data_IF_493558588908
#
_entry.id   IF_493558588908
#
_cell.length_a   1.000
_cell.length_b   1.000
_cell.length_c   1.000
_cell.angle_alpha   90.00
_cell.angle_beta   90.00
_cell.angle_gamma   90.00
#
_symmetry.space_group_name_H-M   'P 1'
#
loop_
_entity.id
_entity.type
_entity.pdbx_description
1 polymer ?
#
# COMPACT_ATOMS: atom_id res chain seq x y z
N UNK A 1 37.45 6.52 -20.67
CA UNK A 1 36.92 6.64 -21.68
C UNK A 1 35.99 5.05 -21.85
N UNK A 2 34.58 4.94 -21.46
CA UNK A 2 33.75 4.00 -21.93
C UNK A 2 33.43 3.33 -23.37
N UNK A 3 33.95 2.03 -23.48
CA UNK A 3 33.68 1.39 -24.90
C UNK A 3 32.44 1.32 -25.13
N UNK A 4 32.34 2.07 -26.40
CA UNK A 4 31.15 2.23 -27.20
C UNK A 4 30.56 0.67 -27.09
N UNK A 5 29.17 0.85 -26.53
CA UNK A 5 28.49 -0.61 -27.02
C UNK A 5 28.33 -1.11 -25.75
N UNK A 6 29.05 -0.91 -24.26
CA UNK A 6 29.09 -1.61 -22.80
C UNK A 6 27.34 -1.60 -22.16
N UNK A 7 26.79 -2.04 -22.01
CA UNK A 7 25.69 -1.95 -21.26
C UNK A 7 25.64 -1.46 -19.62
N UNK A 8 25.51 -0.42 -19.22
CA UNK A 8 25.70 0.32 -18.05
C UNK A 8 25.34 -1.33 -17.07
N UNK A 9 26.01 -1.58 -15.72
CA UNK A 9 25.87 -3.07 -15.02
C UNK A 9 24.35 -2.71 -14.31
N UNK A 10 23.61 -3.07 -14.25
CA UNK A 10 22.16 -3.35 -13.75
C UNK A 10 22.70 -3.58 -11.79
N UNK A 11 21.97 -2.43 -11.30
CA UNK A 11 21.23 -2.44 -9.66
C UNK A 11 21.36 -3.93 -9.25
N UNK A 12 21.88 -4.28 -7.61
CA UNK A 12 21.06 -5.86 -7.36
C UNK A 12 19.58 -5.65 -7.46
N UNK A 13 18.69 -4.43 -7.15
CA UNK A 13 17.33 -4.60 -7.16
C UNK A 13 16.96 -3.05 -7.55
N UNK A 14 15.49 -2.74 -7.34
CA UNK A 14 14.96 -1.51 -7.83
C UNK A 14 15.63 -0.39 -7.44
N UNK A 15 16.36 -0.24 -6.61
CA UNK A 15 16.68 0.98 -5.93
C UNK A 15 18.22 1.26 -6.22
N UNK A 16 18.75 2.24 -6.92
CA UNK A 16 19.87 2.87 -6.85
C UNK A 16 20.55 3.77 -5.63
N UNK A 17 21.71 3.83 -5.43
CA UNK A 17 22.07 5.07 -4.48
C UNK A 17 22.89 6.23 -5.53
N UNK A 18 22.66 7.37 -4.66
CA UNK A 18 23.36 8.53 -5.24
C UNK A 18 24.97 8.38 -5.75
N UNK A 19 25.34 7.33 -4.90
CA UNK A 19 27.24 7.61 -5.37
C UNK A 19 27.07 6.29 -6.05
N UNK A 20 26.31 5.35 -6.13
CA UNK A 20 26.09 4.43 -7.59
C UNK A 20 25.88 5.14 -9.07
N UNK A 21 24.67 5.90 -8.87
CA UNK A 21 24.39 6.47 -9.95
C UNK A 21 25.68 7.73 -10.30
N UNK A 22 26.06 8.16 -9.62
CA UNK A 22 27.23 9.14 -10.00
C UNK A 22 28.55 8.73 -10.50
N UNK A 23 28.61 7.11 -10.67
CA UNK A 23 29.98 6.96 -11.09
C UNK A 23 29.12 6.10 -12.56
N UNK A 24 28.06 6.01 -12.47
CA UNK A 24 26.97 5.84 -13.78
C UNK A 24 26.90 7.13 -15.05
N UNK A 25 26.50 8.15 -14.13
CA UNK A 25 26.06 9.16 -14.51
C UNK A 25 27.44 9.48 -15.60
N UNK A 26 26.61 10.21 -16.53
CA UNK A 26 27.14 10.59 -18.18
C UNK A 26 27.65 9.53 -19.06
N UNK A 27 27.59 8.29 -18.68
CA UNK A 27 28.03 6.94 -19.31
C UNK A 27 26.88 6.98 -20.49
N UNK A 28 27.31 5.92 -21.34
CA UNK A 28 26.13 5.20 -22.61
C UNK A 28 25.15 4.33 -21.81
N UNK A 29 24.06 4.21 -22.12
CA UNK A 29 22.78 3.67 -21.80
C UNK A 29 22.50 3.95 -20.55
N UNK A 30 22.64 4.91 -19.91
CA UNK A 30 21.94 5.50 -18.71
C UNK A 30 20.65 6.87 -18.97
N UNK A 31 19.58 6.58 -18.47
CA UNK A 31 18.88 7.95 -18.78
C UNK A 31 17.99 7.96 -17.22
N UNK A 32 18.47 9.50 -16.93
CA UNK A 32 17.80 9.57 -15.90
C UNK A 32 16.79 10.62 -15.90
N UNK A 33 15.49 10.45 -15.41
CA UNK A 33 14.43 11.06 -15.55
C UNK A 33 14.02 11.60 -14.30
N UNK A 34 13.27 12.99 -14.04
CA UNK A 34 12.72 13.66 -12.95
C UNK A 34 11.41 13.11 -13.48
N UNK A 35 10.95 13.20 -12.13
CA UNK A 35 9.14 12.81 -12.43
C UNK A 35 8.74 13.24 -11.16
N UNK A 36 8.74 14.31 -10.94
CA UNK A 36 8.43 15.45 -9.95
C UNK A 36 7.35 15.78 -10.09
N UNK A 37 5.89 16.01 -9.02
CA UNK A 37 4.88 16.09 -9.59
C UNK A 37 4.29 16.53 -7.91
N UNK A 38 3.30 17.90 -7.96
CA UNK A 38 3.32 18.26 -6.59
C UNK A 38 1.64 17.77 -6.81
N UNK A 39 0.97 17.96 -5.02
CA UNK A 39 -0.56 18.28 -4.97
C UNK A 39 -1.07 19.50 -5.32
N UNK A 40 -2.07 20.11 -6.05
CA UNK A 40 -2.49 20.95 -6.33
C UNK A 40 -2.56 22.20 -4.94
N UNK A 41 -2.78 21.33 -3.81
CA UNK A 41 -2.55 22.42 -2.67
C UNK A 41 -0.93 22.37 -2.06
N UNK A 42 0.41 22.41 -2.48
CA UNK A 42 1.01 22.61 -2.60
C UNK A 42 1.96 23.71 -3.37
N UNK A 43 1.09 24.25 -4.57
CA UNK A 43 1.39 25.50 -5.24
C UNK A 43 2.66 25.64 -5.96
N UNK A 44 3.13 24.35 -6.23
CA UNK A 44 4.41 24.27 -6.54
C UNK A 44 4.72 23.91 -8.05
N UNK A 45 6.10 24.59 -8.87
CA UNK A 45 6.17 24.36 -9.86
C UNK A 45 7.02 23.12 -10.23
N UNK A 46 6.63 22.16 -11.05
CA UNK A 46 7.85 21.13 -10.57
C UNK A 46 8.95 21.10 -12.23
N UNK A 47 8.44 21.89 -13.32
CA UNK A 47 8.79 22.09 -14.23
C UNK A 47 10.15 23.22 -14.28
N UNK A 48 9.53 24.28 -13.87
CA UNK A 48 10.39 25.33 -13.46
C UNK A 48 11.70 24.86 -12.02
N UNK A 49 10.96 23.97 -10.92
CA UNK A 49 12.23 23.32 -9.99
C UNK A 49 12.88 22.62 -10.79
N UNK A 50 12.89 21.87 -11.96
CA UNK A 50 13.60 21.25 -12.25
C UNK A 50 14.78 22.00 -13.31
N UNK A 51 13.92 23.11 -14.23
CA UNK A 51 15.04 24.01 -14.42
C UNK A 51 15.79 24.89 -13.74
N UNK A 52 15.44 24.87 -12.49
CA UNK A 52 16.16 25.50 -11.18
C UNK A 52 17.29 25.01 -11.23
N UNK A 53 17.13 23.29 -10.90
CA UNK A 53 17.72 22.67 -10.32
C UNK A 53 17.97 20.82 -10.55
N UNK A 54 18.32 20.13 -11.40
CA UNK A 54 18.02 18.64 -11.65
C UNK A 54 19.23 17.81 -11.50
N UNK A 55 19.70 16.41 -12.03
CA UNK A 55 20.39 15.99 -11.85
C UNK A 55 21.32 16.56 -13.60
N UNK A 56 22.77 16.24 -13.51
CA UNK A 56 23.58 16.31 -14.91
C UNK A 56 22.55 15.47 -15.76
N UNK A 57 22.32 15.84 -17.04
CA UNK A 57 21.64 15.23 -18.10
C UNK A 57 20.66 14.29 -17.65
N UNK A 58 19.96 15.05 -16.89
CA UNK A 58 18.66 14.71 -16.73
C UNK A 58 17.64 14.99 -17.46
N UNK A 59 16.34 14.38 -17.52
CA UNK A 59 15.10 14.70 -18.53
C UNK A 59 13.98 14.74 -17.70
N UNK A 60 13.21 15.72 -17.65
CA UNK A 60 12.06 15.86 -16.83
C UNK A 60 10.80 15.42 -17.91
N UNK A 61 9.87 14.47 -17.06
CA UNK A 61 8.69 14.08 -17.53
C UNK A 61 7.70 14.54 -16.86
N UNK A 62 6.73 15.35 -17.19
CA UNK A 62 5.49 15.67 -16.49
C UNK A 62 4.74 14.41 -16.50
N UNK A 63 3.68 13.77 -15.07
CA UNK A 63 3.68 12.82 -14.97
C UNK A 63 1.87 12.97 -15.69
N UNK A 64 1.55 14.17 -15.96
CA UNK A 64 -0.16 14.72 -16.26
C UNK A 64 0.50 14.27 -18.42
N UNK A 65 1.36 13.89 -18.63
CA UNK A 65 1.53 13.67 -20.01
C UNK A 65 1.66 12.17 -20.06
N UNK A 66 1.80 11.72 -19.05
CA UNK A 66 1.94 9.87 -19.34
C UNK A 66 0.82 9.59 -18.05
N UNK A 67 -0.39 10.34 -18.41
CA UNK A 67 -2.05 9.90 -17.77
C UNK A 67 -2.69 9.68 -18.79
N UNK A 68 -3.78 8.77 -18.49
CA UNK A 68 -5.03 8.76 -19.75
C UNK A 68 -5.94 9.83 -19.45
N UNK A 69 -6.36 10.69 -20.34
CA UNK A 69 -6.89 12.19 -20.20
C UNK A 69 -8.19 11.61 -20.50
N UNK A 70 -8.64 10.68 -20.76
CA UNK A 70 -9.90 10.01 -21.32
C UNK A 70 -11.02 9.38 -20.10
N UNK A 71 -9.82 9.26 -18.99
CA UNK A 71 -10.59 9.21 -17.41
C UNK A 71 -11.32 9.63 -16.76
N UNK A 72 -11.08 10.73 -16.97
CA UNK A 72 -11.79 12.40 -15.95
C UNK A 72 -11.09 12.09 -14.54
N UNK A 73 -10.61 10.87 -14.59
CA UNK A 73 -9.78 10.65 -13.16
C UNK A 73 -8.04 11.25 -12.69
N UNK A 74 -7.50 11.24 -12.02
CA UNK A 74 -6.05 11.99 -11.80
C UNK A 74 -5.11 10.73 -12.04
N UNK A 75 -4.05 11.10 -12.91
CA UNK A 75 -3.08 10.11 -12.55
C UNK A 75 -3.54 8.73 -12.77
N UNK A 76 -4.28 8.37 -13.94
CA UNK A 76 -4.73 7.34 -13.90
C UNK A 76 -3.78 6.47 -15.66
N UNK A 77 -3.32 5.33 -15.21
CA UNK A 77 -2.22 4.78 -16.33
C UNK A 77 -2.52 4.80 -17.38
N UNK A 78 -1.70 5.31 -18.32
CA UNK A 78 -2.15 5.59 -20.24
C UNK A 78 -1.88 4.69 -20.90
N UNK A 79 -2.66 4.58 -21.88
CA UNK A 79 -1.86 3.32 -22.97
C UNK A 79 -0.66 2.52 -22.91
N UNK A 80 -0.30 1.88 -23.65
CA UNK A 80 1.25 1.45 -23.95
C UNK A 80 1.73 2.23 -25.32
N UNK A 81 0.85 2.89 -26.10
CA UNK A 81 1.24 3.66 -27.40
C UNK A 81 1.57 4.64 -26.61
N UNK A 82 1.03 5.59 -25.48
CA UNK A 82 0.82 6.49 -25.04
C UNK A 82 1.88 6.71 -24.65
N UNK A 83 2.56 5.91 -23.29
CA UNK A 83 3.40 5.72 -22.79
C UNK A 83 5.31 5.39 -23.90
N UNK A 84 4.69 4.94 -24.65
CA UNK A 84 6.01 4.73 -25.66
C UNK A 84 6.12 6.04 -26.47
N UNK A 85 5.30 7.07 -26.53
CA UNK A 85 5.61 7.71 -27.16
C UNK A 85 5.91 9.22 -26.59
N UNK A 86 5.71 9.32 -25.69
CA UNK A 86 6.29 10.06 -24.38
C UNK A 86 8.02 9.69 -24.55
N UNK A 87 7.66 7.99 -23.85
CA UNK A 87 9.73 7.32 -23.73
C UNK A 87 10.43 8.15 -24.23
N UNK A 88 9.89 7.62 -25.71
CA UNK A 88 10.89 8.14 -27.22
C UNK A 88 11.09 9.73 -27.45
N UNK A 89 10.26 10.36 -27.33
CA UNK A 89 10.17 11.94 -27.37
C UNK A 89 11.23 12.34 -26.16
N UNK A 90 11.59 11.83 -25.13
CA UNK A 90 12.56 11.95 -24.14
C UNK A 90 13.71 11.32 -24.59
N UNK A 91 13.86 10.38 -25.26
CA UNK A 91 14.75 9.82 -26.10
C UNK A 91 15.55 8.02 -25.28
N UNK A 92 14.63 7.91 -24.88
CA UNK A 92 14.99 6.38 -24.22
C UNK A 92 15.06 4.90 -24.85
N UNK A 93 16.17 4.81 -24.61
CA UNK A 93 16.29 3.42 -26.02
C UNK A 93 15.96 2.08 -25.03
N UNK A 94 15.56 1.21 -25.96
CA UNK A 94 15.34 0.12 -25.12
C UNK A 94 16.58 -0.63 -24.21
N UNK A 95 17.45 -0.51 -24.45
CA UNK A 95 19.03 -0.83 -23.67
C UNK A 95 19.42 -0.43 -22.43
N UNK A 96 18.44 1.00 -22.49
CA UNK A 96 18.64 1.77 -20.95
C UNK A 96 18.61 0.98 -19.57
N UNK A 97 19.33 1.54 -18.80
CA UNK A 97 19.06 1.58 -17.39
C UNK A 97 18.53 3.01 -17.23
N UNK A 98 16.83 2.67 -17.05
CA UNK A 98 16.49 4.33 -16.45
C UNK A 98 16.30 4.48 -14.94
N UNK A 99 17.02 5.61 -14.72
CA UNK A 99 16.85 6.02 -13.31
C UNK A 99 15.95 7.02 -13.58
N UNK A 100 14.95 6.82 -11.92
CA UNK A 100 13.92 7.97 -12.08
C UNK A 100 14.11 8.53 -10.46
N UNK A 101 13.69 9.58 -10.44
CA UNK A 101 13.95 10.35 -9.26
C UNK A 101 12.98 11.82 -9.01
N UNK A 102 12.53 12.18 -7.74
CA UNK A 102 11.85 13.37 -7.16
C UNK A 102 12.66 14.23 -6.87
N UNK A 103 11.88 15.56 -6.42
CA UNK A 103 12.43 16.69 -5.23
C UNK A 103 12.26 15.91 -4.12
N UNK A 104 11.17 15.22 -3.44
CA UNK A 104 10.05 15.06 -2.65
C UNK A 104 11.30 13.78 -1.92
N UNK A 105 12.79 13.40 -2.19
CA UNK A 105 13.16 12.26 -1.88
C UNK A 105 12.77 11.04 -2.15
N UNK A 106 11.48 10.23 -2.06
CA UNK A 106 10.14 9.47 -2.28
C UNK A 106 8.88 9.78 -2.42
N UNK A 107 8.51 9.99 -3.56
CA UNK A 107 6.93 9.97 -3.45
C UNK A 107 6.38 9.84 -4.80
N UNK A 108 7.10 10.50 -6.10
CA UNK A 108 6.25 10.15 -7.50
C UNK A 108 7.52 9.15 -7.98
N UNK A 109 9.01 9.26 -7.90
CA UNK A 109 9.49 8.45 -8.80
C UNK A 109 9.15 7.28 -8.51
N UNK A 110 8.61 6.13 -7.96
CA UNK A 110 7.95 4.97 -7.69
C UNK A 110 6.51 4.76 -8.91
N UNK A 111 6.22 5.91 -8.76
CA UNK A 111 4.74 5.38 -10.15
C UNK A 111 5.34 5.20 -11.30
N UNK A 112 6.47 5.97 -11.85
CA UNK A 112 7.68 5.68 -12.79
C UNK A 112 8.37 4.73 -13.05
N UNK A 113 8.42 4.22 -12.41
CA UNK A 113 8.95 2.68 -11.93
C UNK A 113 8.00 1.86 -11.77
N UNK A 114 7.09 2.31 -11.67
CA UNK A 114 6.39 0.43 -11.86
C UNK A 114 5.49 1.11 -13.11
N UNK A 115 5.48 1.91 -13.84
CA UNK A 115 4.74 2.10 -15.14
C UNK A 115 6.05 1.18 -16.03
N UNK A 116 7.35 1.61 -15.77
CA UNK A 116 8.35 1.19 -16.76
C UNK A 116 7.88 -0.33 -16.84
N UNK A 117 8.24 -0.67 -15.48
CA UNK A 117 7.90 -2.36 -14.83
C UNK A 117 6.55 -3.02 -15.74
N UNK A 118 5.91 -2.41 -15.08
CA UNK A 118 4.34 -2.47 -15.96
C UNK A 118 4.05 -3.03 -17.69
N UNK A 119 4.79 -1.82 -18.20
CA UNK A 119 5.17 -1.93 -19.65
C UNK A 119 6.64 -2.90 -20.02
N UNK A 120 7.31 -3.77 -19.00
CA UNK A 120 8.26 -4.47 -19.95
C UNK A 120 9.51 -4.23 -19.66
N UNK A 121 9.92 -2.65 -19.76
CA UNK A 121 11.01 -2.44 -19.01
C UNK A 121 12.04 -2.82 -17.66
N UNK A 122 12.25 -3.79 -17.76
CA UNK A 122 12.66 -4.39 -16.16
C UNK A 122 13.98 -3.37 -16.15
N UNK A 123 14.57 -3.34 -17.07
CA UNK A 123 16.12 -1.93 -16.82
C UNK A 123 15.56 -0.84 -15.71
N UNK A 124 15.16 -0.75 -15.11
CA UNK A 124 14.78 0.75 -14.15
C UNK A 124 14.36 0.72 -13.04
N UNK A 125 15.34 1.67 -12.11
CA UNK A 125 15.73 1.84 -10.61
C UNK A 125 15.24 3.17 -9.95
N UNK A 126 14.75 3.15 -8.81
CA UNK A 126 14.51 4.64 -8.48
C UNK A 126 15.50 4.93 -7.54
N UNK A 127 16.08 6.36 -7.64
CA UNK A 127 17.09 7.01 -6.84
C UNK A 127 16.85 6.92 -5.58
N UNK A 128 17.49 6.07 -5.03
CA UNK A 128 17.12 6.08 -3.13
C UNK A 128 17.31 7.22 -2.20
N UNK A 129 16.61 8.16 -2.22
CA UNK A 129 16.29 9.56 -1.06
C UNK A 129 16.25 10.18 -2.67
N UNK A 130 15.90 10.45 -3.41
CA UNK A 130 15.62 11.25 -4.81
C UNK A 130 16.64 12.14 -4.58
N UNK A 131 16.39 13.45 -5.22
CA UNK A 131 17.51 14.85 -5.34
C UNK A 131 17.99 15.20 -4.00
N UNK A 132 17.46 14.83 -2.88
CA UNK A 132 17.94 14.90 -1.83
C UNK A 132 19.31 14.48 -1.05
N UNK A 133 18.98 13.20 -1.36
CA UNK A 133 20.09 12.57 -1.31
C UNK A 133 21.30 12.28 -2.60
N UNK A 134 20.89 12.85 -3.58
CA UNK A 134 21.80 13.45 -4.11
C UNK A 134 22.71 14.37 -4.00
N UNK A 135 22.22 15.31 -3.47
CA UNK A 135 22.64 16.60 -3.05
C UNK A 135 23.65 16.58 -1.66
N UNK A 136 22.97 15.60 -1.07
CA UNK A 136 23.49 15.20 0.30
C UNK A 136 25.28 14.57 0.06
N UNK A 137 24.98 13.31 -0.81
CA UNK A 137 26.62 13.02 -1.31
C UNK A 137 26.99 13.82 -2.03
N UNK A 138 27.09 15.07 -2.44
CA UNK A 138 27.72 16.09 -3.27
C UNK A 138 27.86 15.95 -4.40
N UNK A 139 26.54 15.55 -5.16
CA UNK A 139 26.50 15.07 -6.51
C UNK A 139 25.84 16.76 -6.97
N UNK A 140 26.71 17.10 -8.19
CA UNK A 140 26.84 18.33 -8.97
C UNK A 140 24.88 18.33 -9.65
N UNK A 141 24.73 19.25 -9.95
CA UNK A 141 23.01 19.59 -10.48
C UNK A 141 23.46 20.44 -11.58
N UNK A 142 22.58 20.03 -12.72
CA UNK A 142 22.44 21.24 -13.87
C UNK A 142 21.15 22.32 -13.52
N UNK A 143 21.41 23.25 -14.50
CA UNK A 143 20.15 24.53 -14.55
C UNK A 143 19.81 24.59 -16.22
N UNK A 144 19.04 25.18 -16.24
CA UNK A 144 17.99 25.33 -17.44
C UNK A 144 17.02 23.80 -18.10
N UNK A 145 17.21 24.61 -19.23
CA UNK A 145 16.10 22.75 -20.00
C UNK A 145 16.81 21.63 -20.22
N UNK A 146 15.97 20.60 -20.03
CA UNK A 146 16.74 19.52 -20.67
C UNK A 146 17.51 19.55 -21.78
N UNK A 147 18.54 19.40 -22.39
CA UNK A 147 19.18 19.04 -23.80
C UNK A 147 18.09 18.15 -24.70
N UNK A 148 17.74 18.49 -26.01
CA UNK A 148 17.23 18.09 -26.70
C UNK A 148 17.47 16.56 -26.96
N UNK A 149 16.50 15.59 -26.77
CA UNK A 149 17.45 14.19 -27.07
C UNK A 149 16.74 13.90 -28.42
N UNK A 150 17.35 13.44 -28.83
CA UNK A 150 16.87 12.22 -30.40
C UNK A 150 16.11 11.21 -29.60
N UNK A 151 14.87 11.08 -30.61
CA UNK A 151 14.16 10.26 -30.50
C UNK A 151 14.51 8.69 -30.19
N UNK A 152 14.11 7.99 -29.20
CA UNK A 152 14.50 6.63 -28.57
C UNK A 152 14.11 5.83 -29.68
N UNK A 153 14.19 4.56 -29.02
CA UNK A 153 13.94 3.23 -29.62
C UNK A 153 13.29 2.25 -28.42
N UNK A 154 13.02 3.16 -27.42
CA UNK A 154 12.18 2.66 -26.52
C UNK A 154 10.86 1.76 -27.12
N UNK A 155 10.28 0.44 -27.00
CA UNK A 155 9.09 0.31 -27.25
C UNK A 155 8.43 -0.62 -25.64
N UNK A 156 6.97 -0.49 -25.59
CA UNK A 156 6.39 -0.83 -24.90
C UNK A 156 5.78 -2.68 -24.99
N UNK A 157 6.55 -3.55 -24.35
CA UNK A 157 6.74 -4.81 -24.51
C UNK A 157 5.16 -5.69 -24.34
N UNK A 158 4.36 -4.82 -23.40
CA UNK A 158 3.28 -5.79 -22.93
C UNK A 158 2.24 -4.85 -22.62
N UNK A 159 0.81 -4.63 -22.25
CA UNK A 159 0.27 -3.75 -21.44
C UNK A 159 0.01 -3.85 -19.94
N UNK A 160 -0.20 -3.34 -19.75
CA UNK A 160 0.45 -3.02 -17.86
C UNK A 160 -0.96 -4.05 -16.94
N UNK A 161 -0.18 -4.92 -16.27
CA UNK A 161 -1.05 -6.28 -15.62
C UNK A 161 -1.21 -5.87 -14.31
N UNK A 162 -0.28 -5.19 -13.56
CA UNK A 162 0.02 -4.77 -12.30
C UNK A 162 -1.18 -3.54 -11.88
N UNK A 163 -2.63 -3.61 -12.32
CA UNK A 163 -3.80 -2.77 -11.95
C UNK A 163 -4.79 -3.88 -11.24
N UNK A 164 -4.82 -3.17 -10.52
CA UNK A 164 -6.46 -3.47 -9.78
C UNK A 164 -7.53 -2.33 -10.34
N UNK A 165 -8.56 -2.93 -10.78
CA UNK A 165 -10.09 -1.80 -10.99
C UNK A 165 -10.90 -2.12 -9.12
N UNK A 166 -11.53 -1.53 -9.58
CA UNK A 166 -12.66 -1.35 -8.14
C UNK A 166 -13.33 -2.32 -7.86
N UNK A 167 -13.64 -3.50 -8.83
CA UNK A 167 -14.42 -4.59 -8.37
C UNK A 167 -13.25 -5.54 -7.81
N UNK A 168 -12.09 -5.63 -8.31
CA UNK A 168 -10.98 -6.56 -7.89
C UNK A 168 -10.26 -6.51 -6.51
N UNK A 169 -10.56 -4.43 -6.25
CA UNK A 169 -10.11 -3.83 -4.88
C UNK A 169 -11.12 -4.16 -4.16
N UNK A 170 -12.51 -3.80 -4.42
CA UNK A 170 -13.61 -4.47 -3.59
C UNK A 170 -13.34 -6.11 -3.04
N UNK A 171 -13.01 -6.99 -4.05
CA UNK A 171 -12.90 -8.44 -4.16
C UNK A 171 -11.90 -8.82 -2.96
N UNK A 172 -10.75 -8.22 -2.87
CA UNK A 172 -9.83 -8.35 -2.45
C UNK A 172 -9.59 -7.65 -0.90
N UNK A 173 -10.53 -6.43 -0.56
CA UNK A 173 -10.75 -5.98 0.67
C UNK A 173 -11.66 -6.88 1.44
N UNK A 174 -12.47 -7.47 0.93
CA UNK A 174 -13.67 -8.92 1.65
C UNK A 174 -12.71 -10.11 1.97
N UNK A 175 -11.66 -10.48 0.95
CA UNK A 175 -10.83 -11.68 1.19
C UNK A 175 -9.78 -11.56 2.21
N UNK A 176 -9.66 -12.63 3.61
CA UNK A 176 -8.81 -12.58 4.61
C UNK A 176 -7.37 -12.67 3.78
N UNK A 177 -7.19 -13.57 2.75
CA UNK A 177 -5.71 -14.15 2.13
C UNK A 177 -5.70 -12.44 1.15
N UNK A 178 -6.08 -11.39 0.69
CA UNK A 178 -5.86 -10.52 0.39
C UNK A 178 -5.83 -8.79 1.52
N UNK A 179 -4.96 -7.90 1.24
CA UNK A 179 -5.12 -6.96 1.84
C UNK A 179 -4.77 -5.82 1.06
N UNK A 180 -5.84 -4.69 1.20
CA UNK A 180 -5.98 -3.63 0.19
C UNK A 180 -4.99 -2.45 1.45
N UNK A 181 -3.84 -1.62 0.95
CA UNK A 181 -3.13 -1.01 1.77
C UNK A 181 -2.80 0.52 1.23
N UNK A 182 -3.78 1.14 1.88
CA UNK A 182 -3.63 2.82 2.13
C UNK A 182 -2.62 3.24 2.17
N UNK A 183 -1.98 4.13 1.36
CA UNK A 183 -0.91 5.18 1.71
C UNK A 183 -0.66 6.09 1.59
N UNK A 184 -2.36 6.98 2.48
CA UNK A 184 -2.83 8.18 2.76
C UNK A 184 -1.95 8.30 4.29
N UNK A 185 -1.92 9.42 4.14
CA UNK A 185 -2.18 9.96 5.70
C UNK A 185 -3.23 9.56 6.83
N UNK A 186 -2.78 8.68 7.99
CA UNK A 186 -3.56 8.26 9.20
C UNK A 186 -4.86 9.10 9.21
N UNK A 187 -5.12 10.60 9.36
CA UNK A 187 -5.59 11.71 9.19
C UNK A 187 -7.22 11.48 8.17
N UNK A 188 -6.35 11.03 6.68
CA UNK A 188 -7.40 11.41 5.61
C UNK A 188 -7.79 9.97 5.67
N UNK A 189 -7.34 8.61 5.91
CA UNK A 189 -8.02 7.28 6.12
C UNK A 189 -8.79 7.68 6.84
N UNK A 190 -8.40 8.30 8.03
CA UNK A 190 -9.54 7.87 9.36
C UNK A 190 -10.93 8.67 8.81
N UNK A 191 -10.77 9.87 8.02
CA UNK A 191 -11.42 10.66 7.74
C UNK A 191 -12.10 11.94 9.08
N UNK A 192 -10.77 11.96 9.54
CA UNK A 192 -10.36 12.92 10.56
C UNK A 192 -9.90 14.78 9.66
N UNK A 193 -9.07 14.18 8.14
CA UNK A 193 -8.48 15.45 8.11
C UNK A 193 -9.44 14.99 6.26
N UNK A 194 -9.40 16.61 5.59
CA UNK A 194 -10.13 16.85 4.18
C UNK A 194 -8.86 16.14 3.19
N UNK A 195 -9.47 15.88 1.91
CA UNK A 195 -8.83 14.91 0.69
C UNK A 195 -8.71 16.45 -0.01
N UNK A 196 -7.10 16.17 -0.78
CA UNK A 196 -6.23 17.50 -0.93
C UNK A 196 -7.54 18.19 -2.53
N UNK A 197 -8.20 17.33 -2.66
CA UNK A 197 -8.88 17.59 -4.17
C UNK A 197 -10.70 17.75 -3.50
N UNK A 198 -11.03 18.45 -4.04
CA UNK A 198 -12.45 18.98 -3.56
C UNK A 198 -14.18 17.96 -3.89
N UNK A 199 -14.90 17.78 -3.40
CA UNK A 199 -15.89 16.95 -3.56
C UNK A 199 -15.81 15.92 -3.64
N UNK A 200 -14.40 15.07 -2.38
CA UNK A 200 -14.11 13.82 -1.87
C UNK A 200 -14.71 13.35 -0.74
N UNK A 201 -15.34 12.65 -0.54
CA UNK A 201 -16.01 11.79 0.77
C UNK A 201 -14.55 11.26 1.27
N UNK A 202 -14.58 11.91 3.11
CA UNK A 202 -13.44 11.86 4.07
C UNK A 202 -13.70 10.17 4.48
N UNK A 203 -12.72 9.35 4.85
CA UNK A 203 -12.56 8.07 5.36
C UNK A 203 -11.70 7.39 4.77
N UNK A 204 -11.97 5.77 4.04
CA UNK A 204 -11.46 4.87 3.52
C UNK A 204 -12.27 3.20 2.63
N UNK A 205 -11.58 2.35 2.13
CA UNK A 205 -11.74 1.66 1.60
C UNK A 205 -12.56 0.82 2.27
N UNK A 206 -13.49 0.45 2.98
CA UNK A 206 -13.59 -0.80 4.04
C UNK A 206 -12.82 -2.02 3.82
N UNK A 207 -12.41 -2.29 5.21
CA UNK A 207 -11.64 -3.44 5.02
C UNK A 207 -9.79 -3.13 4.48
N UNK A 208 -10.03 -1.68 4.34
CA UNK A 208 -8.20 -1.71 3.89
C UNK A 208 -7.50 -1.85 5.01
N UNK A 209 -6.38 -1.57 5.02
CA UNK A 209 -5.34 -1.15 6.13
C UNK A 209 -4.39 0.04 5.81
N UNK A 210 -4.38 1.16 6.90
CA UNK A 210 -3.38 2.44 5.94
C UNK A 210 -2.14 1.88 6.73
N UNK A 211 -2.02 1.99 5.95
CA UNK A 211 0.13 2.05 6.26
C UNK A 211 0.80 3.70 4.94
N UNK A 212 0.73 4.54 6.20
CA UNK A 212 1.26 6.27 5.59
C UNK A 212 2.43 5.57 4.57
N UNK A 213 3.02 5.98 3.89
CA UNK A 213 3.78 5.30 2.95
C UNK A 213 5.46 6.35 3.63
N UNK A 214 5.23 7.49 4.48
CA UNK A 214 6.30 8.34 5.13
C UNK A 214 6.64 7.18 5.87
N UNK A 215 6.30 6.39 6.62
CA UNK A 215 6.56 4.88 7.81
C UNK A 215 7.75 4.04 6.95
N UNK A 216 7.60 4.03 5.60
CA UNK A 216 8.88 3.12 4.98
C UNK A 216 10.27 3.80 4.61
N UNK A 217 9.96 5.25 4.56
CA UNK A 217 11.06 6.03 4.48
C UNK A 217 11.89 6.90 5.94
N UNK A 218 13.57 6.61 5.95
CA UNK A 218 14.30 7.12 6.61
C UNK A 218 13.76 9.35 7.06
N UNK A 219 13.56 9.38 7.74
CA UNK A 219 13.06 11.14 7.87
C UNK A 219 14.37 11.59 7.60
N UNK A 220 15.85 11.50 7.39
CA UNK A 220 16.71 11.90 7.43
C UNK A 220 17.35 11.90 5.95
N UNK A 221 17.13 10.83 5.54
CA UNK A 221 18.18 10.94 4.12
C UNK A 221 17.45 10.55 3.36
N UNK A 222 15.48 10.84 3.58
CA UNK A 222 14.84 10.50 2.61
C UNK A 222 14.26 9.01 2.08
N UNK A 223 15.96 8.06 2.38
CA UNK A 223 16.07 6.90 1.31
C UNK A 223 14.58 5.79 1.86
N UNK A 224 14.41 4.78 1.57
CA UNK A 224 13.83 3.60 1.70
C UNK A 224 14.66 3.02 3.30
N UNK A 225 13.45 2.60 4.26
CA UNK A 225 13.99 2.03 5.24
C UNK A 225 15.15 0.41 4.69
N UNK A 226 15.83 -0.19 5.57
CA UNK A 226 16.53 -1.09 5.51
C UNK A 226 15.64 -2.31 5.32
N UNK A 227 15.14 -3.92 4.79
CA UNK A 227 14.51 -4.26 4.12
C UNK A 227 14.14 -5.07 5.46
N UNK A 228 14.73 -5.34 6.79
CA UNK A 228 14.37 -5.70 8.11
C UNK A 228 13.87 -4.86 8.56
N UNK A 229 13.81 -3.52 8.33
CA UNK A 229 12.72 -2.62 9.12
C UNK A 229 11.82 -2.31 8.51
N UNK A 230 11.68 -2.51 7.11
CA UNK A 230 10.67 -2.40 6.44
C UNK A 230 9.31 -3.58 6.48
N UNK A 231 10.45 -4.79 6.86
CA UNK A 231 9.68 -5.89 6.88
C UNK A 231 8.46 -5.82 8.69
N UNK A 232 9.52 -5.26 9.31
CA UNK A 232 8.92 -4.78 10.93
C UNK A 232 7.72 -3.50 10.86
N UNK A 233 8.10 -2.87 10.01
CA UNK A 233 7.13 -1.95 10.19
C UNK A 233 5.69 -2.63 9.25
N UNK A 234 5.62 -3.34 8.30
CA UNK A 234 4.68 -4.06 7.43
C UNK A 234 3.36 -4.55 8.32
N UNK A 235 4.84 -5.32 9.04
CA UNK A 235 3.88 -6.42 10.38
C UNK A 235 3.53 -5.85 11.44
N UNK A 236 4.00 -4.42 12.01
CA UNK A 236 3.11 -3.77 13.05
C UNK A 236 2.11 -3.51 12.47
N UNK A 237 1.85 -2.74 10.86
CA UNK A 237 0.58 -2.50 10.74
C UNK A 237 -0.46 -3.50 10.11
N UNK A 238 -0.41 -4.63 10.41
CA UNK A 238 -1.19 -5.90 10.09
C UNK A 238 -0.63 -6.42 8.93
N UNK A 239 0.16 -6.56 7.96
CA UNK A 239 0.67 -7.10 6.94
C UNK A 239 1.20 -8.18 6.47
N UNK A 240 0.68 -9.01 6.66
CA UNK A 240 1.21 -11.04 6.78
C UNK A 240 2.45 -10.77 5.22
N UNK A 241 3.21 -11.00 5.32
CA UNK A 241 4.53 -10.97 4.15
C UNK A 241 4.55 -12.57 3.95
N UNK A 242 4.57 -13.14 2.78
CA UNK A 242 4.79 -14.15 2.12
C UNK A 242 4.12 -14.50 1.04
N UNK A 243 4.40 -15.66 0.39
CA UNK A 243 3.83 -15.83 -1.07
C UNK A 243 2.58 -16.07 -0.98
N UNK A 244 1.63 -16.16 -0.18
CA UNK A 244 0.50 -16.57 -0.08
C UNK A 244 -0.22 -15.28 0.28
N UNK A 245 0.05 -13.92 0.78
CA UNK A 245 -0.71 -12.87 0.82
C UNK A 245 -0.68 -11.88 -0.46
N UNK A 246 -2.53 -11.80 -0.83
CA UNK A 246 -2.03 -10.71 -1.75
C UNK A 246 -2.20 -9.28 -1.60
N UNK A 247 -1.20 -8.29 -2.85
CA UNK A 247 -1.92 -6.73 -2.03
C UNK A 247 -2.32 -5.74 -3.43
N UNK A 248 -3.27 -4.85 -2.55
CA UNK A 248 -3.37 -4.15 -3.54
C UNK A 248 -3.73 -2.80 -2.92
N UNK A 249 -1.92 -1.75 -3.31
CA UNK A 249 -1.66 -0.64 -2.89
C UNK A 249 -3.14 0.32 -3.35
N UNK A 250 -2.60 1.09 -2.79
CA UNK A 250 -3.84 2.30 -2.88
C UNK A 250 -3.32 3.58 -2.31
N UNK A 251 -3.95 5.08 -2.33
CA UNK A 251 -3.84 5.65 -1.81
C UNK A 251 -4.67 7.11 -2.34
N UNK A 252 -4.57 8.64 -2.29
CA UNK A 252 -5.23 9.29 -3.28
C UNK A 252 -5.75 9.29 -4.70
N UNK A 253 -4.55 8.84 -5.33
CA UNK A 253 -4.38 8.44 -7.35
C UNK A 253 -3.94 7.53 -7.20
N UNK A 254 -3.01 6.95 -6.85
CA UNK A 254 -2.06 5.72 -7.75
C UNK A 254 -0.95 5.68 -7.26
N UNK A 255 -0.63 7.06 -7.36
CA UNK A 255 0.78 7.82 -6.99
C UNK A 255 1.79 7.25 -5.87
N UNK A 256 1.62 7.11 -4.25
CA UNK A 256 2.18 7.14 -4.20
C UNK A 256 1.77 5.88 -3.10
N UNK A 257 0.55 4.83 -3.63
CA UNK A 257 0.77 4.01 -3.83
C UNK A 257 1.82 2.99 -4.27
N UNK A 258 2.39 2.99 -5.66
CA UNK A 258 3.60 2.80 -5.72
C UNK A 258 4.53 2.74 -4.93
N UNK A 259 4.81 3.51 -3.39
CA UNK A 259 5.81 3.76 -2.78
C UNK A 259 5.83 2.42 -1.90
N UNK A 260 4.30 2.07 -1.23
CA UNK A 260 3.86 0.84 -0.91
C UNK A 260 4.50 -0.74 -2.04
N UNK A 261 4.25 -0.62 -3.34
CA UNK A 261 4.28 -1.02 -4.18
C UNK A 261 5.84 -1.97 -4.19
N UNK A 262 6.54 -0.46 -4.51
CA UNK A 262 8.03 -0.73 -4.61
C UNK A 262 8.66 -1.52 -3.27
N UNK A 263 8.32 -0.93 -2.10
CA UNK A 263 8.41 -1.92 -0.86
C UNK A 263 8.24 -3.23 -0.49
N UNK A 264 6.77 -3.44 -0.92
CA UNK A 264 6.26 -4.99 -1.26
C UNK A 264 7.42 -6.13 -2.26
N UNK A 265 7.64 -5.13 -3.36
CA UNK A 265 8.43 -5.53 -4.33
C UNK A 265 9.86 -6.00 -3.55
N UNK A 266 10.55 -5.00 -3.11
CA UNK A 266 11.93 -5.15 -2.49
C UNK A 266 11.77 -6.34 -1.41
N UNK A 267 11.01 -6.83 -0.43
CA UNK A 267 10.96 -7.77 0.55
C UNK A 267 10.67 -8.92 -0.65
N UNK A 268 10.50 -8.68 -1.77
CA UNK A 268 10.47 -10.39 -2.67
C UNK A 268 8.66 -10.70 -3.14
N UNK A 269 7.98 -9.94 -2.84
CA UNK A 269 6.14 -10.26 -2.59
C UNK A 269 6.14 -9.93 -3.99
N UNK A 270 5.11 -10.76 -5.00
CA UNK A 270 4.66 -11.39 -6.05
C UNK A 270 3.68 -10.42 -6.62
N UNK A 271 2.89 -10.71 -5.95
CA UNK A 271 0.89 -10.19 -6.14
C UNK A 271 1.16 -9.47 -5.41
N UNK A 272 1.25 -8.16 -6.00
CA UNK A 272 0.93 -6.79 -6.00
C UNK A 272 0.90 -5.99 -6.76
N UNK A 273 -0.72 -5.55 -6.61
CA UNK A 273 -1.61 -4.81 -7.55
C UNK A 273 -1.34 -3.23 -7.41
N UNK A 274 -1.85 -2.05 -8.16
CA UNK A 274 -1.76 -0.68 -7.86
C UNK A 274 -3.78 -0.79 -8.11
N UNK A 275 -4.21 -0.08 -6.94
CA UNK A 275 -5.50 0.24 -7.52
C UNK A 275 -5.77 1.97 -7.85
N UNK A 276 -5.44 1.71 -9.12
CA UNK A 276 -4.97 3.15 -9.88
C UNK A 276 -5.75 3.99 -9.74
N UNK A 277 -6.86 4.11 -9.73
CA UNK A 277 -7.99 5.08 -9.62
C UNK A 277 -8.00 5.49 -8.16
N UNK A 278 -7.74 4.76 -7.58
CA UNK A 278 -7.43 5.05 -5.77
C UNK A 278 -8.51 5.59 -4.80
N UNK A 279 -8.00 5.84 -3.75
CA UNK A 279 -9.84 7.11 -3.10
C UNK A 279 -10.27 7.99 -3.84
N UNK A 280 -9.56 8.81 -4.98
CA UNK A 280 -10.14 9.33 -5.99
C UNK A 280 -11.39 8.85 -6.89
N UNK A 281 -11.12 7.49 -7.20
CA UNK A 281 -12.23 7.25 -7.54
C UNK A 281 -13.06 6.73 -6.77
N UNK A 282 -12.61 5.74 -5.77
CA UNK A 282 -13.33 5.16 -4.90
C UNK A 282 -14.10 6.44 -3.68
N UNK A 283 -13.61 7.12 -3.59
CA UNK A 283 -14.57 8.33 -2.50
C UNK A 283 -15.16 9.23 -3.33
N UNK A 284 -15.34 9.30 -4.28
CA UNK A 284 -16.42 10.06 -5.61
C UNK A 284 -17.16 9.29 -5.79
N UNK A 285 -17.47 7.69 -5.90
CA UNK A 285 -18.63 6.86 -6.20
C UNK A 285 -19.30 7.10 -5.08
N UNK A 286 -20.63 7.71 -5.21
CA UNK A 286 -21.76 7.43 -4.23
C UNK A 286 -22.18 5.68 -3.80
N UNK A 287 -21.92 4.82 -5.03
CA UNK A 287 -22.47 3.51 -4.76
C UNK A 287 -20.92 2.72 -4.01
N UNK A 288 -20.10 2.93 -3.85
CA UNK A 288 -19.09 2.73 -3.00
C UNK A 288 -19.15 2.74 -1.70
N UNK A 289 -19.34 1.90 -0.77
CA UNK A 289 -19.46 1.80 0.75
C UNK A 289 -18.05 2.97 0.76
N UNK A 290 -17.96 3.53 2.20
CA UNK A 290 -16.94 4.28 2.63
C UNK A 290 -16.97 4.01 4.51
N UNK A 291 -15.91 3.58 5.07
CA UNK A 291 -15.57 3.53 6.26
C UNK A 291 -14.50 4.83 6.57
N UNK A 292 -14.95 4.98 8.16
CA UNK A 292 -13.80 6.48 9.09
C UNK A 292 -13.73 5.16 10.50
N UNK A 293 -12.64 6.06 10.72
CA UNK A 293 -12.14 5.36 11.86
C UNK A 293 -10.60 4.56 11.98
N UNK A 294 -10.45 3.26 12.37
CA UNK A 294 -9.13 2.69 12.22
C UNK A 294 -9.45 1.52 11.53
N UNK A 295 -10.44 1.44 10.38
CA UNK A 295 -10.32 0.15 9.68
C UNK A 295 -11.05 -1.01 10.68
N UNK A 296 -11.54 -1.31 11.49
CA UNK A 296 -11.69 -2.22 12.35
C UNK A 296 -13.03 -2.24 12.92
N UNK A 297 -13.90 -3.08 12.96
CA UNK A 297 -14.85 -3.82 13.52
C UNK A 297 -14.65 -4.75 14.77
N UNK A 298 -15.71 -4.16 16.11
CA UNK A 298 -15.81 -4.74 17.10
C UNK A 298 -16.64 -5.60 17.02
N UNK A 299 -16.34 -6.45 18.57
CA UNK A 299 -17.85 -6.72 19.34
C UNK A 299 -17.40 -7.37 20.50
N UNK A 300 -18.26 -6.89 21.67
CA UNK A 300 -18.30 -6.73 22.86
C UNK A 300 -19.31 -8.30 23.23
N UNK A 301 -18.59 -9.13 23.65
CA UNK A 301 -19.61 -10.52 24.18
C UNK A 301 -19.15 -10.79 25.28
N UNK A 302 -20.17 -11.32 25.88
CA UNK A 302 -20.29 -11.76 27.30
C UNK A 302 -20.62 -13.08 27.84
N UNK A 303 -20.22 -13.51 28.07
CA UNK A 303 -20.23 -14.90 28.86
C UNK A 303 -21.05 -15.21 29.82
N UNK A 304 -21.91 -15.58 30.39
CA UNK A 304 -22.42 -16.27 32.04
C UNK A 304 -21.84 -17.51 31.59
N UNK A 305 -20.89 -18.22 32.84
CA UNK A 305 -20.82 -19.58 33.20
C UNK A 305 -22.08 -20.26 34.00
N UNK A 306 -21.62 -21.75 33.28
CA UNK A 306 -22.76 -22.18 34.45
C UNK A 306 -22.47 -22.42 35.32
N UNK A 307 -22.90 -23.11 37.04
CA UNK A 307 -22.82 -23.21 37.97
C UNK A 307 -21.24 -23.56 38.23
N UNK A 308 -19.98 -23.36 38.74
CA UNK A 308 -19.08 -24.12 38.98
C UNK A 308 -18.31 -24.58 37.45
N UNK A 309 -18.21 -23.74 36.75
CA UNK A 309 -18.07 -23.97 35.11
C UNK A 309 -16.72 -23.07 34.40
N UNK A 310 -17.20 -22.08 35.20
CA UNK A 310 -16.29 -20.66 35.29
C UNK A 310 -14.82 -21.14 34.20
N UNK A 311 -14.12 -21.68 35.31
CA UNK A 311 -12.42 -22.08 34.59
C UNK A 311 -12.66 -22.70 33.64
N UNK A 312 -13.11 -23.49 33.52
CA UNK A 312 -13.21 -24.50 31.96
C UNK A 312 -13.65 -24.32 31.22
N UNK A 313 -14.86 -23.66 31.09
CA UNK A 313 -15.25 -22.42 29.93
C UNK A 313 -14.45 -21.71 29.55
N UNK A 314 -13.60 -20.43 30.27
CA UNK A 314 -12.98 -19.56 30.13
C UNK A 314 -11.49 -20.27 29.34
N UNK A 315 -11.11 -20.88 30.07
CA UNK A 315 -9.62 -21.99 29.14
C UNK A 315 -10.19 -22.68 28.28
N UNK A 316 -11.01 -23.06 27.85
CA UNK A 316 -11.77 -23.49 26.16
C UNK A 316 -11.69 -22.31 25.43
N UNK A 317 -12.27 -21.26 25.88
CA UNK A 317 -12.44 -20.26 24.76
C UNK A 317 -10.71 -20.06 24.59
N UNK A 318 -10.00 -19.42 25.82
CA UNK A 318 -8.68 -18.71 25.29
C UNK A 318 -7.95 -20.23 24.82
N UNK A 319 -8.00 -21.28 25.05
CA UNK A 319 -6.64 -22.57 24.42
C UNK A 319 -7.38 -23.05 22.83
N UNK A 320 -8.56 -22.58 22.12
CA UNK A 320 -9.62 -23.41 21.65
C UNK A 320 -10.30 -22.60 20.68
N UNK A 321 -11.31 -21.53 21.23
CA UNK A 321 -12.09 -21.18 20.53
C UNK A 321 -11.14 -19.75 19.94
N UNK A 322 -10.13 -19.06 20.43
CA UNK A 322 -9.77 -17.59 20.25
C UNK A 322 -9.11 -18.03 19.04
N UNK A 323 -7.93 -19.24 19.01
CA UNK A 323 -6.91 -19.25 18.19
C UNK A 323 -8.20 -19.81 16.58
N UNK A 324 -9.19 -20.46 16.69
CA UNK A 324 -9.85 -20.82 15.62
C UNK A 324 -10.47 -19.69 15.18
N UNK A 325 -10.77 -19.13 15.66
CA UNK A 325 -11.44 -17.58 15.60
C UNK A 325 -10.34 -16.56 14.70
N UNK A 326 -9.42 -16.27 15.51
CA UNK A 326 -8.62 -15.95 14.31
C UNK A 326 -7.77 -16.54 13.39
N UNK A 327 -7.87 -17.82 12.73
CA UNK A 327 -7.81 -18.00 11.87
C UNK A 327 -8.39 -17.88 10.73
N UNK A 328 -10.15 -17.40 11.37
CA UNK A 328 -11.08 -17.08 10.37
C UNK A 328 -11.24 -15.27 10.43
N UNK A 329 -10.15 -14.59 10.64
CA UNK A 329 -9.57 -13.13 11.37
C UNK A 329 -10.40 -12.30 11.95
N UNK A 330 -11.02 -12.99 12.88
CA UNK A 330 -11.41 -12.36 13.94
C UNK A 330 -10.27 -12.34 15.75
N UNK A 331 -9.97 -11.72 15.41
CA UNK A 331 -9.03 -11.50 16.74
C UNK A 331 -9.38 -11.12 18.28
N UNK A 332 -9.24 -11.68 19.29
CA UNK A 332 -9.43 -11.85 20.59
C UNK A 332 -8.21 -10.72 20.76
N UNK A 333 -8.39 -9.24 20.87
CA UNK A 333 -8.26 -8.22 21.09
C UNK A 333 -8.19 -7.61 22.77
N UNK A 334 -9.32 -8.35 23.62
CA UNK A 334 -9.11 -8.03 25.06
C UNK A 334 -10.06 -9.42 25.44
N UNK A 335 -9.63 -9.70 27.10
CA UNK A 335 -10.61 -10.62 27.93
C UNK A 335 -10.33 -9.74 29.04
N UNK A 336 -11.61 -9.76 30.32
CA UNK A 336 -11.41 -9.96 31.34
C UNK A 336 -12.85 -10.39 32.57
N UNK A 337 -12.85 -10.18 33.11
CA UNK A 337 -13.95 -10.85 34.39
C UNK A 337 -14.16 -9.76 35.18
N UNK A 338 -15.89 -9.15 35.31
CA UNK A 338 -15.63 -8.01 36.11
C UNK A 338 -15.90 -8.63 37.57
N UNK A 339 -15.36 -8.06 38.54
CA UNK A 339 -15.21 -7.86 40.17
C UNK A 339 -16.43 -8.34 40.65
N UNK A 340 -17.39 -7.79 40.28
CA UNK A 340 -18.61 -7.58 40.99
C UNK A 340 -19.69 -8.90 40.13
N UNK A 341 -19.27 -9.46 39.17
CA UNK A 341 -19.40 -10.69 38.71
C UNK A 341 -18.70 -11.86 38.05
N UNK A 342 -18.10 -12.73 38.90
CA UNK A 342 -17.05 -13.54 39.19
C UNK A 342 -17.32 -14.52 38.19
N UNK A 343 -18.28 -15.47 37.91
CA UNK A 343 -18.75 -16.16 36.88
C UNK A 343 -18.97 -15.59 35.29
N UNK A 344 -18.43 -14.67 35.03
CA UNK A 344 -18.68 -13.63 33.98
C UNK A 344 -17.40 -13.58 32.92
N UNK A 345 -17.37 -13.87 31.67
CA UNK A 345 -16.38 -13.94 30.95
C UNK A 345 -16.64 -12.55 30.38
N UNK A 346 -16.29 -11.62 30.11
CA UNK A 346 -16.19 -10.58 28.75
C UNK A 346 -15.22 -10.75 27.95
N UNK A 347 -15.41 -10.37 26.74
CA UNK A 347 -14.45 -10.46 25.87
C UNK A 347 -14.69 -9.25 24.42
N UNK A 348 -13.58 -8.77 24.18
CA UNK A 348 -13.62 -7.62 22.77
C UNK A 348 -13.60 -8.32 21.78
N UNK A 349 -14.28 -8.86 20.75
CA UNK A 349 -13.52 -9.36 19.10
C UNK A 349 -12.99 -8.00 18.38
N UNK A 350 -12.05 -8.17 17.94
CA UNK A 350 -11.65 -7.44 16.48
C UNK A 350 -11.28 -7.86 15.14
N UNK A 351 -11.81 -7.37 14.17
CA UNK A 351 -11.61 -7.96 12.79
C UNK A 351 -11.37 -7.04 11.91
N UNK A 352 -11.18 -7.01 11.12
CA UNK A 352 -10.77 -6.12 9.36
C UNK A 352 -12.18 -6.09 9.26
N UNK A 353 -12.81 -4.66 9.17
CA UNK A 353 -14.15 -4.07 8.80
C UNK A 353 -14.87 -4.72 7.17
N UNK A 354 -14.21 -4.64 6.62
CA UNK A 354 -14.76 -5.65 5.56
C UNK A 354 -14.39 -6.67 5.14
N UNK A 355 -14.29 -7.62 6.54
CA UNK A 355 -14.66 -9.09 6.63
C UNK A 355 -16.37 -9.19 7.42
N UNK A 356 -16.99 -9.99 6.93
CA UNK A 356 -18.48 -10.43 7.13
C UNK A 356 -18.17 -11.63 8.47
N UNK A 357 -18.31 -10.63 9.60
CA UNK A 357 -18.53 -11.26 10.84
C UNK A 357 -19.42 -12.76 11.09
N UNK A 358 -20.56 -12.43 10.23
CA UNK A 358 -21.41 -13.77 10.14
C UNK A 358 -20.81 -14.63 9.34
N UNK A 359 -20.00 -14.39 8.03
CA UNK A 359 -19.86 -15.50 7.74
C UNK A 359 -18.78 -16.26 8.13
N UNK A 360 -17.68 -15.38 8.64
CA UNK A 360 -16.44 -16.25 9.10
C UNK A 360 -16.78 -16.59 10.86
N UNK A 361 -18.16 -16.03 11.40
CA UNK A 361 -18.73 -16.64 12.50
C UNK A 361 -18.82 -18.26 12.66
N UNK A 362 -19.97 -18.43 11.51
CA UNK A 362 -20.52 -19.73 11.06
C UNK A 362 -19.68 -20.20 10.47
N UNK A 363 -18.22 -19.99 9.89
CA UNK A 363 -17.03 -20.73 9.33
C UNK A 363 -16.81 -21.46 10.54
N UNK A 364 -16.03 -20.86 11.69
CA UNK A 364 -15.31 -21.25 13.09
C UNK A 364 -16.48 -22.21 13.34
N UNK A 365 -17.98 -21.47 13.81
CA UNK A 365 -19.05 -22.56 14.07
C UNK A 365 -19.09 -24.06 13.94
N UNK A 366 -18.80 -24.10 12.55
CA UNK A 366 -18.65 -25.72 11.35
C UNK A 366 -17.42 -26.01 11.56
N UNK A 367 -16.37 -25.34 12.07
CA UNK A 367 -15.05 -26.09 12.40
C UNK A 367 -15.02 -27.15 12.85
N UNK A 368 -14.73 -28.94 12.40
CA UNK A 368 -14.58 -29.98 12.90
C UNK A 368 -13.70 -29.75 13.71
N UNK A 369 -12.45 -29.31 14.28
CA UNK A 369 -12.20 -29.23 15.47
C UNK A 369 -12.20 -28.39 16.38
N UNK A 370 -13.12 -27.37 16.37
CA UNK A 370 -14.20 -26.63 17.15
C UNK A 370 -15.15 -27.75 17.20
N UNK A 371 -16.39 -28.67 16.48
CA UNK A 371 -17.16 -29.44 16.71
C UNK A 371 -17.00 -30.61 17.80
N UNK A 372 -15.46 -30.72 17.57
CA UNK A 372 -14.49 -31.43 18.94
C UNK A 372 -14.20 -31.70 20.36
N UNK A 373 -13.94 -30.29 20.30
CA UNK A 373 -13.82 -29.44 21.31
C UNK A 373 -14.87 -29.24 22.14
N UNK A 374 -15.91 -28.42 21.25
CA UNK A 374 -17.15 -28.17 22.22
C UNK A 374 -17.73 -29.29 22.73
N UNK A 375 -18.40 -30.41 22.23
CA UNK A 375 -18.51 -31.82 22.13
C UNK A 375 -17.82 -32.66 23.61
N UNK A 376 -16.61 -32.49 23.37
CA UNK A 376 -16.08 -33.21 24.62
C UNK A 376 -15.87 -31.84 25.95
N UNK A 377 -16.19 -31.02 25.95
CA UNK A 377 -15.94 -29.86 26.98
C UNK A 377 -17.81 -30.18 27.35
N UNK A 378 -18.13 -30.21 27.06
CA UNK A 378 -19.73 -29.56 27.64
C UNK A 378 -20.21 -31.25 27.45
N UNK A 379 -19.55 -32.66 27.38
CA UNK A 379 -19.93 -33.90 27.93
C UNK A 379 -20.47 -33.88 29.12
N UNK A 380 -20.48 -33.06 30.19
CA UNK A 380 -20.54 -33.18 31.31
C UNK A 380 -21.87 -31.96 31.70
N UNK A 381 -22.67 -31.37 30.29
CA UNK A 381 -23.35 -30.40 30.52
C UNK A 381 -22.69 -29.09 30.15
N UNK A 382 -23.60 -28.57 29.57
CA UNK A 382 -23.35 -26.92 29.00
C UNK A 382 -22.40 -25.85 30.11
N UNK A 383 -21.32 -25.52 29.65
CA UNK A 383 -20.32 -24.60 29.90
C UNK A 383 -20.77 -22.69 30.23
N UNK A 384 -21.60 -22.53 28.97
CA UNK A 384 -22.37 -21.78 29.57
C UNK A 384 -23.70 -21.42 29.57
N UNK A 385 -24.63 -20.72 30.46
CA UNK A 385 -25.57 -20.45 31.13
C UNK A 385 -26.16 -19.83 29.92
N UNK A 386 -25.80 -18.06 29.96
CA UNK A 386 -25.93 -17.35 28.95
C UNK A 386 -24.92 -16.37 28.52
N UNK A 387 -25.25 -16.03 27.21
CA UNK A 387 -24.65 -15.67 26.48
C UNK A 387 -24.94 -14.11 25.74
N UNK A 388 -24.00 -12.83 25.57
CA UNK A 388 -24.72 -11.35 25.03
C UNK A 388 -23.65 -11.32 23.96
N UNK A 389 -24.09 -10.48 22.65
CA UNK A 389 -23.41 -9.72 21.64
C UNK A 389 -23.49 -8.33 21.88
N UNK A 390 -22.53 -7.42 21.79
CA UNK A 390 -23.03 -6.37 21.02
C UNK A 390 -22.24 -5.82 20.03
N UNK A 391 -22.72 -5.83 18.99
CA UNK A 391 -21.67 -5.13 17.49
C UNK A 391 -21.65 -3.56 18.00
N UNK A 392 -19.92 -3.40 17.67
CA UNK A 392 -19.50 -1.93 18.23
C UNK A 392 -19.13 -1.56 16.50
N UNK A 393 -19.49 -0.84 15.73
CA UNK A 393 -19.40 -0.70 14.01
C UNK A 393 -17.89 -0.11 14.08
N UNK A 394 -17.52 0.36 12.90
CA UNK A 394 -16.57 1.02 12.18
C UNK A 394 -16.50 2.23 13.02
N UNK A 395 -18.04 2.64 12.71
CA UNK A 395 -18.58 4.26 12.60
C UNK A 395 -18.40 5.07 14.28
N UNK A 396 -17.49 5.83 14.73
CA UNK A 396 -17.94 6.58 16.02
C UNK A 396 -18.46 7.66 14.97
N UNK A 397 -18.88 7.74 13.84
CA UNK A 397 -19.93 8.76 13.62
C UNK A 397 -21.29 7.80 13.10
N UNK A 398 -22.23 8.46 13.12
CA UNK A 398 -23.14 8.11 13.44
C UNK A 398 -24.09 6.38 14.03
N UNK A 399 -24.35 6.27 15.42
CA UNK A 399 -25.49 6.13 15.36
C UNK A 399 -26.31 6.83 16.54
N UNK A 400 -27.55 7.42 15.45
CA UNK A 400 -28.31 8.34 15.89
C UNK A 400 -29.62 7.77 16.54
#
# INVERSE_FOLDING_TARGET
>A
MAKKGETAPMPTGPLISASDLARLAGGAGVAILDCTSHLPTERRDARREFEAAHIPGARFVDLAEISDPASGLPTMLPSAAQFEAVMRKLGIQAGDLVVVYDTHGIRTAPRLWWMFRGYGHERVAVLDGGLPAWRAAGGAVEQGQAAPAREGDWSAMREHDAVADTAATRAAAADVSSRVVDARSAERFRGLAPEPRPGLRAGHIPGSVNLPYEHLLDPVSHAYLPDDRLAEVMRAHGLGLGKDTRFVCSCGSGVSACVLALALHKLGERDVRVYDGSWTQWGSDAALPVETGDGHAYALKTYVAAPGKFAAMRDRFLSSAAPLLAEQGLLLERSWTPPEAPDTFVYLLKWRSGVDFDQAWDAFARDPRWLDVKRRSEAQGPLIARQESMMLGTSIGERR
#
